data_IF_200518467773
#
_entry.id   IF_200518467773
#
_cell.length_a   1.000
_cell.length_b   1.000
_cell.length_c   1.000
_cell.angle_alpha   90.00
_cell.angle_beta   90.00
_cell.angle_gamma   90.00
#
_symmetry.space_group_name_H-M   'P 1'
#
loop_
_entity.id
_entity.type
_entity.pdbx_description
1 polymer ?
#
# COMPACT_ATOMS: atom_id res chain seq x y z
N UNK A 1 48.26 -10.10 -25.03
CA UNK A 1 48.92 -11.26 -24.47
C UNK A 1 49.09 -12.64 -25.40
N UNK A 2 47.86 -12.83 -26.33
CA UNK A 2 48.09 -13.56 -27.24
C UNK A 2 49.21 -13.60 -28.38
N UNK A 3 49.04 -12.14 -29.04
CA UNK A 3 50.36 -12.33 -29.98
C UNK A 3 51.17 -11.83 -29.31
N UNK A 4 51.56 -11.20 -27.81
CA UNK A 4 53.18 -11.24 -27.58
C UNK A 4 54.27 -13.15 -27.11
N UNK A 5 53.12 -13.71 -27.29
CA UNK A 5 53.58 -14.94 -27.19
C UNK A 5 53.94 -15.72 -28.33
N UNK A 6 52.97 -15.39 -29.29
CA UNK A 6 52.93 -15.99 -31.02
C UNK A 6 53.72 -15.73 -31.33
N UNK A 7 54.52 -14.46 -31.79
CA UNK A 7 55.44 -13.41 -31.80
C UNK A 7 56.94 -15.03 -31.71
N UNK A 8 57.44 -14.99 -30.73
CA UNK A 8 58.64 -15.63 -30.26
C UNK A 8 58.19 -16.89 -31.11
N UNK A 9 57.08 -17.78 -30.76
CA UNK A 9 56.99 -19.21 -30.98
C UNK A 9 57.54 -19.28 -32.66
N UNK A 10 56.27 -18.55 -33.31
CA UNK A 10 56.55 -18.34 -34.72
C UNK A 10 57.57 -18.38 -35.42
N UNK A 11 58.76 -17.22 -34.81
CA UNK A 11 59.39 -17.08 -34.86
C UNK A 11 60.75 -18.68 -34.79
N UNK A 12 60.96 -19.26 -33.67
CA UNK A 12 61.02 -20.20 -33.02
C UNK A 12 60.85 -21.18 -34.26
N UNK A 13 59.63 -21.54 -35.10
CA UNK A 13 59.15 -22.58 -35.62
C UNK A 13 59.95 -22.38 -37.10
N UNK A 14 59.86 -21.13 -37.41
CA UNK A 14 60.68 -20.50 -38.72
C UNK A 14 61.67 -20.82 -38.70
N UNK A 15 62.85 -20.28 -37.85
CA UNK A 15 64.35 -20.88 -37.19
C UNK A 15 64.47 -22.45 -37.33
N UNK A 16 64.02 -23.33 -36.53
CA UNK A 16 63.36 -24.92 -36.60
C UNK A 16 63.55 -25.23 -38.06
N UNK A 17 62.18 -24.98 -38.34
CA UNK A 17 61.74 -25.09 -40.25
C UNK A 17 63.38 -25.08 -41.02
N UNK A 18 64.14 -23.93 -41.13
CA UNK A 18 64.98 -23.54 -41.70
C UNK A 18 66.32 -24.56 -41.38
N UNK A 19 66.79 -24.73 -39.98
CA UNK A 19 67.72 -25.38 -39.63
C UNK A 19 67.49 -27.04 -40.21
N UNK A 20 66.08 -27.53 -40.37
CA UNK A 20 65.82 -28.67 -40.82
C UNK A 20 65.86 -29.06 -42.06
N UNK A 21 65.53 -27.92 -43.05
CA UNK A 21 65.91 -27.54 -44.62
C UNK A 21 67.22 -27.89 -44.63
N UNK A 22 67.64 -26.93 -44.22
CA UNK A 22 69.03 -26.95 -44.29
C UNK A 22 70.58 -28.33 -43.93
N UNK A 23 69.51 -29.41 -43.36
CA UNK A 23 70.08 -30.26 -43.04
C UNK A 23 69.99 -31.47 -43.88
N UNK A 24 68.98 -31.35 -44.82
CA UNK A 24 68.57 -32.17 -45.60
C UNK A 24 69.32 -32.56 -46.16
N UNK A 25 68.97 -33.72 -47.26
CA UNK A 25 69.96 -34.11 -48.77
C UNK A 25 70.10 -33.82 -49.46
N UNK A 26 71.17 -33.41 -50.11
CA UNK A 26 71.15 -32.70 -51.37
C UNK A 26 70.56 -32.85 -53.00
N UNK A 27 69.08 -33.23 -52.79
CA UNK A 27 68.06 -32.80 -53.67
C UNK A 27 67.30 -31.65 -54.38
N UNK A 28 68.32 -30.45 -53.35
CA UNK A 28 67.90 -29.16 -53.75
C UNK A 28 69.02 -28.38 -52.88
N UNK A 29 69.73 -27.03 -53.98
CA UNK A 29 70.45 -26.51 -53.05
C UNK A 29 70.32 -26.12 -51.50
N UNK A 30 71.02 -26.29 -50.83
CA UNK A 30 70.38 -25.90 -49.23
C UNK A 30 70.52 -24.72 -49.03
N UNK A 31 69.62 -24.17 -48.12
CA UNK A 31 69.59 -22.53 -47.71
C UNK A 31 70.89 -22.55 -46.43
N UNK A 32 71.11 -21.15 -46.54
CA UNK A 32 71.70 -21.10 -45.50
C UNK A 32 71.80 -21.86 -44.06
N UNK A 33 72.15 -22.22 -42.88
CA UNK A 33 72.19 -22.74 -41.91
C UNK A 33 71.71 -21.45 -40.99
N UNK A 34 70.66 -21.19 -40.39
CA UNK A 34 70.28 -20.05 -39.37
C UNK A 34 71.99 -20.34 -38.45
N UNK A 35 71.81 -18.49 -37.93
CA UNK A 35 72.72 -18.52 -37.43
C UNK A 35 72.38 -18.60 -35.82
N UNK A 36 72.87 -19.31 -34.71
CA UNK A 36 72.88 -19.64 -33.60
C UNK A 36 72.11 -18.47 -32.88
N UNK A 37 73.18 -17.19 -32.79
CA UNK A 37 72.33 -15.73 -32.34
C UNK A 37 70.87 -15.67 -32.64
N UNK A 38 69.91 -16.30 -33.59
CA UNK A 38 68.83 -15.77 -33.77
C UNK A 38 67.87 -16.55 -33.46
N UNK A 39 68.43 -17.83 -32.58
CA UNK A 39 67.58 -19.12 -31.48
C UNK A 39 67.80 -17.98 -30.43
N UNK A 40 69.24 -17.94 -29.70
CA UNK A 40 69.07 -16.90 -28.05
C UNK A 40 68.57 -15.86 -28.37
N UNK A 41 68.23 -14.89 -29.33
CA UNK A 41 67.41 -13.71 -28.94
C UNK A 41 66.51 -14.09 -29.01
N UNK A 42 65.82 -15.51 -29.91
CA UNK A 42 63.95 -15.89 -29.57
C UNK A 42 64.40 -16.40 -27.96
N UNK A 43 65.14 -17.09 -27.90
CA UNK A 43 64.92 -17.79 -26.48
C UNK A 43 64.88 -16.49 -25.61
N UNK A 44 65.55 -15.34 -25.53
CA UNK A 44 65.58 -14.58 -24.42
C UNK A 44 64.16 -13.71 -24.75
N UNK A 45 63.48 -13.25 -25.97
CA UNK A 45 62.62 -12.79 -26.35
C UNK A 45 60.91 -13.43 -25.58
N UNK A 46 61.21 -14.45 -25.81
CA UNK A 46 60.23 -15.54 -25.27
C UNK A 46 60.44 -15.62 -23.29
N UNK A 47 61.48 -15.78 -22.80
CA UNK A 47 61.19 -15.57 -21.52
C UNK A 47 60.83 -14.81 -21.51
N UNK A 48 61.48 -13.26 -21.91
CA UNK A 48 61.12 -11.91 -21.66
C UNK A 48 59.07 -11.84 -21.80
N UNK A 49 59.27 -12.43 -22.41
CA UNK A 49 57.53 -12.37 -22.75
C UNK A 49 56.72 -13.66 -21.60
N UNK A 50 57.09 -14.37 -21.53
CA UNK A 50 56.77 -15.33 -20.17
C UNK A 50 56.61 -14.44 -18.89
N UNK A 51 57.63 -13.84 -18.43
CA UNK A 51 57.81 -13.23 -17.21
C UNK A 51 57.11 -12.27 -17.39
N UNK A 52 56.88 -11.39 -18.02
CA UNK A 52 55.72 -10.43 -18.31
C UNK A 52 54.18 -11.16 -18.15
N UNK A 53 53.81 -12.08 -19.13
CA UNK A 53 52.78 -12.50 -18.56
C UNK A 53 52.42 -12.81 -17.27
N UNK A 54 53.21 -13.58 -16.78
CA UNK A 54 53.15 -14.12 -15.01
C UNK A 54 53.35 -12.37 -14.44
N UNK A 55 53.52 -11.79 -14.77
CA UNK A 55 53.31 -10.49 -13.69
C UNK A 55 51.76 -9.85 -14.28
N UNK A 56 51.19 -10.17 -15.33
CA UNK A 56 50.14 -9.42 -15.45
C UNK A 56 48.93 -10.44 -14.78
N UNK A 57 49.40 -11.91 -14.16
CA UNK A 57 48.53 -12.89 -14.38
C UNK A 57 48.21 -12.55 -12.87
N UNK A 58 49.38 -11.94 -12.06
CA UNK A 58 49.38 -12.00 -10.33
C UNK A 58 48.56 -10.84 -10.06
N UNK A 59 48.84 -9.62 -11.21
CA UNK A 59 47.79 -8.34 -11.28
C UNK A 59 46.83 -8.76 -12.07
N UNK A 60 46.18 -9.44 -12.60
CA UNK A 60 44.30 -9.76 -13.14
C UNK A 60 43.92 -10.38 -11.57
N UNK A 61 44.57 -11.65 -11.00
CA UNK A 61 44.32 -12.41 -9.91
C UNK A 61 43.67 -11.13 -8.41
N UNK A 62 44.66 -10.25 -8.80
CA UNK A 62 44.49 -9.32 -7.64
C UNK A 62 43.16 -7.73 -8.25
N UNK A 63 42.99 -8.21 -9.51
CA UNK A 63 41.67 -6.91 -9.88
C UNK A 63 40.80 -7.85 -9.73
N UNK A 64 40.63 -9.25 -10.04
CA UNK A 64 39.33 -9.82 -9.65
C UNK A 64 39.00 -10.18 -7.98
N UNK A 65 40.15 -9.71 -7.57
CA UNK A 65 40.01 -10.12 -6.17
C UNK A 65 38.97 -9.18 -5.68
N UNK A 66 40.29 -7.35 -5.95
CA UNK A 66 39.26 -6.41 -6.07
C UNK A 66 38.01 -6.01 -6.22
N UNK A 67 37.76 -6.59 -7.52
CA UNK A 67 35.85 -6.61 -8.21
C UNK A 67 35.03 -7.54 -7.15
N UNK A 68 35.55 -8.43 -6.60
CA UNK A 68 34.68 -9.30 -5.65
C UNK A 68 34.36 -8.28 -4.76
N UNK A 69 35.51 -7.78 -3.65
CA UNK A 69 35.60 -6.99 -2.54
C UNK A 69 34.30 -5.59 -2.91
N UNK A 70 34.17 -5.15 -4.09
CA UNK A 70 33.33 -4.28 -4.37
C UNK A 70 32.56 -4.77 -4.64
N UNK A 71 31.78 -5.92 -4.98
CA UNK A 71 30.61 -6.58 -5.23
C UNK A 71 29.49 -6.74 -3.77
N UNK A 72 30.89 -7.04 -3.02
CA UNK A 72 30.55 -7.61 -1.77
C UNK A 72 30.45 -6.10 -1.10
N UNK A 73 30.60 -5.55 -1.02
CA UNK A 73 30.32 -3.61 -0.57
C UNK A 73 29.10 -3.46 -1.14
N UNK A 74 29.17 -3.40 -3.04
CA UNK A 74 27.57 -3.22 -3.32
C UNK A 74 26.68 -3.69 -2.86
N UNK A 75 26.46 -5.21 -2.28
CA UNK A 75 25.70 -5.35 -1.49
C UNK A 75 25.09 -5.35 -0.21
N UNK A 76 26.38 -5.17 0.62
CA UNK A 76 25.86 -4.54 1.96
C UNK A 76 25.08 -3.00 1.77
N UNK A 77 25.75 -2.09 0.59
CA UNK A 77 25.15 -0.66 1.10
C UNK A 77 23.81 -0.88 0.54
N UNK A 78 23.82 -1.75 -0.55
CA UNK A 78 21.96 -2.04 -1.22
C UNK A 78 21.20 -2.82 0.38
N UNK A 79 21.95 -3.42 1.04
CA UNK A 79 21.06 -3.91 1.93
C UNK A 79 20.63 -2.45 2.94
N UNK A 80 21.77 -1.74 3.30
CA UNK A 80 21.75 -0.45 4.64
C UNK A 80 20.75 0.32 3.75
N UNK A 81 20.47 0.31 2.38
CA UNK A 81 19.59 1.58 2.08
C UNK A 81 17.92 0.77 1.53
N UNK A 82 17.67 -0.42 1.46
CA UNK A 82 16.24 -1.06 1.77
C UNK A 82 16.32 -1.01 3.61
N UNK A 83 17.27 -1.71 4.61
CA UNK A 83 16.84 -1.34 5.90
C UNK A 83 16.23 0.41 5.90
N UNK A 84 16.99 1.27 5.88
CA UNK A 84 16.94 2.94 5.89
C UNK A 84 15.47 3.22 5.51
N UNK A 85 15.05 2.31 4.27
CA UNK A 85 13.93 3.12 3.50
C UNK A 85 13.02 2.42 4.14
N UNK A 86 12.68 1.32 4.57
CA UNK A 86 11.91 0.18 5.36
C UNK A 86 11.16 1.41 6.68
N UNK A 87 12.51 1.51 7.31
CA UNK A 87 12.68 2.63 8.81
C UNK A 87 12.45 3.56 8.40
N UNK A 88 12.38 4.14 7.51
CA UNK A 88 11.46 5.55 7.10
C UNK A 88 10.12 5.18 6.68
N UNK A 89 9.47 4.04 5.71
CA UNK A 89 7.98 3.96 5.76
C UNK A 89 7.67 3.92 7.01
N UNK A 90 8.29 3.18 8.07
CA UNK A 90 7.18 2.76 9.38
C UNK A 90 7.61 4.25 10.16
N UNK A 91 7.91 5.32 10.04
CA UNK A 91 8.41 5.75 10.99
C UNK A 91 7.17 6.95 10.09
N UNK A 92 7.52 7.44 9.03
CA UNK A 92 6.15 7.98 8.62
C UNK A 92 4.58 7.44 8.77
N UNK A 93 4.43 5.91 8.75
CA UNK A 93 3.33 5.80 9.15
C UNK A 93 3.01 5.62 10.20
N UNK A 94 4.47 5.58 11.23
CA UNK A 94 4.14 6.18 12.55
C UNK A 94 3.35 7.43 13.30
N UNK A 95 4.04 8.65 11.82
CA UNK A 95 3.90 10.10 12.59
C UNK A 95 2.60 10.53 12.10
N UNK A 96 1.56 9.68 10.79
CA UNK A 96 0.47 9.57 10.72
C UNK A 96 -0.40 8.82 11.50
N UNK A 97 -0.06 8.01 11.98
CA UNK A 97 -0.84 7.58 13.05
C UNK A 97 -0.93 8.91 14.43
N UNK A 98 -0.19 9.19 14.70
CA UNK A 98 0.37 10.33 15.63
C UNK A 98 -1.02 11.20 15.32
N UNK A 99 -0.47 11.93 14.21
CA UNK A 99 -1.25 13.18 13.71
C UNK A 99 -2.85 12.83 14.14
N UNK A 100 -3.29 11.58 13.54
CA UNK A 100 -4.72 11.63 13.58
C UNK A 100 -5.42 11.18 15.29
N UNK A 101 -4.45 10.75 16.14
CA UNK A 101 -4.59 10.07 17.29
C UNK A 101 -4.32 11.73 17.83
N UNK A 102 -4.08 12.61 17.61
CA UNK A 102 -3.90 14.11 18.09
C UNK A 102 -5.17 14.59 17.57
N UNK A 103 -5.46 14.60 16.51
CA UNK A 103 -6.55 15.25 16.06
C UNK A 103 -7.75 14.54 16.60
N UNK A 104 -8.54 12.86 16.84
CA UNK A 104 -9.41 12.53 17.97
C UNK A 104 -9.41 13.25 18.73
N UNK A 105 -8.32 12.97 19.66
CA UNK A 105 -8.47 13.91 20.62
C UNK A 105 -8.74 15.49 20.76
N UNK A 106 -7.75 15.90 20.00
CA UNK A 106 -8.64 17.63 19.57
C UNK A 106 -9.95 17.84 19.82
N UNK A 107 -10.84 16.81 18.41
CA UNK A 107 -11.78 16.66 18.70
C UNK A 107 -12.90 16.06 19.83
N UNK A 108 -12.64 15.12 20.71
CA UNK A 108 -13.12 14.86 21.36
C UNK A 108 -12.79 16.06 22.81
N UNK A 109 -11.96 16.41 22.74
CA UNK A 109 -11.84 17.89 23.59
C UNK A 109 -12.67 19.24 23.21
N UNK A 110 -13.11 19.20 22.12
CA UNK A 110 -14.05 20.23 21.79
C UNK A 110 -15.53 19.55 21.60
N UNK A 111 -15.53 18.43 21.68
CA UNK A 111 -17.17 18.01 21.71
C UNK A 111 -16.94 17.17 23.12
N UNK A 112 -16.47 17.34 24.24
CA UNK A 112 -16.63 17.01 25.28
C UNK A 112 -17.72 17.65 26.22
N UNK A 113 -19.02 16.51 26.82
CA UNK A 113 -20.05 16.86 27.28
C UNK A 113 -19.75 16.89 28.80
N UNK A 114 -20.23 17.76 29.31
CA UNK A 114 -20.01 18.55 31.07
C UNK A 114 -20.75 17.22 31.92
N UNK A 115 -19.80 16.62 32.62
CA UNK A 115 -20.13 15.52 33.23
C UNK A 115 -22.09 15.56 34.35
N UNK A 116 -22.41 17.04 34.67
CA UNK A 116 -23.41 16.91 35.34
C UNK A 116 -24.42 16.84 34.58
N UNK A 117 -24.49 17.22 32.90
CA UNK A 117 -25.34 16.91 31.64
C UNK A 117 -25.17 15.49 31.39
N UNK A 118 -24.61 14.72 31.30
CA UNK A 118 -24.16 13.27 31.04
C UNK A 118 -24.79 12.37 31.88
N UNK A 119 -24.73 13.24 33.40
CA UNK A 119 -25.14 11.92 34.84
C UNK A 119 -27.03 12.59 34.57
N UNK A 120 -27.02 13.63 34.29
CA UNK A 120 -28.84 13.98 34.17
C UNK A 120 -29.24 12.56 33.32
N UNK A 121 -28.70 12.98 32.02
CA UNK A 121 -29.46 12.27 30.63
C UNK A 121 -29.32 10.41 30.89
N UNK A 122 -28.07 9.98 31.93
CA UNK A 122 -27.76 8.94 32.29
C UNK A 122 -29.22 8.52 33.29
N UNK A 123 -29.37 9.70 34.00
CA UNK A 123 -30.52 9.10 35.28
C UNK A 123 -31.90 8.81 34.46
N UNK A 124 -32.38 10.11 33.00
CA UNK A 124 -32.86 9.96 32.97
C UNK A 124 -33.41 8.62 31.80
N UNK A 125 -32.71 8.11 31.21
CA UNK A 125 -32.34 7.21 30.60
C UNK A 125 -32.54 5.87 31.28
N UNK A 126 -32.28 6.04 32.73
CA UNK A 126 -32.34 4.77 33.00
C UNK A 126 -33.69 4.15 34.22
N UNK A 127 -34.56 4.77 33.47
CA UNK A 127 -36.54 4.70 33.87
C UNK A 127 -36.11 3.53 32.57
N UNK A 128 -35.85 3.55 31.34
CA UNK A 128 -36.19 3.55 30.48
C UNK A 128 -35.15 2.25 29.44
N UNK A 129 -34.19 2.38 30.19
CA UNK A 129 -33.00 0.81 29.48
C UNK A 129 -32.89 0.34 29.97
N UNK A 130 -33.30 -0.48 31.15
CA UNK A 130 -33.56 -2.15 31.63
C UNK A 130 -34.44 -2.10 32.92
N UNK A 131 -35.26 -3.65 32.32
CA UNK A 131 -36.17 -3.73 33.42
C UNK A 131 -35.02 -4.92 34.38
N UNK A 132 -34.80 -4.59 35.70
CA UNK A 132 -33.84 -5.37 36.55
C UNK A 132 -34.50 -6.80 36.26
N UNK A 133 -33.55 -7.56 36.29
CA UNK A 133 -33.61 -9.73 36.15
C UNK A 133 -34.28 -9.57 37.64
N UNK A 134 -34.45 -9.11 38.18
CA UNK A 134 -35.33 -9.51 39.49
C UNK A 134 -36.74 -8.28 39.86
N UNK A 135 -37.13 -7.66 38.73
CA UNK A 135 -38.67 -7.47 38.80
C UNK A 135 -39.42 -8.67 39.84
N UNK A 136 -40.23 -8.17 40.25
CA UNK A 136 -41.22 -8.82 41.67
C UNK A 136 -42.09 -9.00 40.48
N UNK A 137 -43.21 -9.77 40.78
CA UNK A 137 -44.00 -10.27 39.64
C UNK A 137 -45.26 -9.33 40.73
N UNK A 138 -45.79 -8.25 39.71
CA UNK A 138 -46.61 -7.48 40.04
C UNK A 138 -48.05 -7.67 40.42
N UNK A 139 -48.29 -9.33 40.36
CA UNK A 139 -49.16 -9.16 40.78
C UNK A 139 -49.90 -9.58 42.38
N UNK A 140 -48.81 -9.35 42.90
CA UNK A 140 -48.48 -10.25 44.43
C UNK A 140 -48.69 -8.46 45.42
N UNK A 141 -49.74 -8.94 46.42
CA UNK A 141 -50.66 -7.58 46.97
C UNK A 141 -49.30 -7.72 48.47
N UNK A 142 -48.95 -6.35 48.18
CA UNK A 142 -47.99 -5.69 49.72
C UNK A 142 -47.06 -5.49 49.43
N UNK A 143 -46.32 -4.92 48.02
CA UNK A 143 -44.95 -4.71 47.84
C UNK A 143 -44.57 -2.90 47.93
N UNK A 144 -43.70 -2.36 48.35
CA UNK A 144 -43.43 -1.01 48.21
C UNK A 144 -43.15 -0.58 46.55
N UNK A 145 -44.06 0.60 46.20
CA UNK A 145 -44.52 1.01 44.81
C UNK A 145 -43.12 0.69 44.12
N UNK A 146 -43.45 -0.16 42.79
CA UNK A 146 -42.11 0.04 41.68
C UNK A 146 -41.12 0.90 41.51
N UNK A 147 -40.18 1.10 41.56
CA UNK A 147 -39.28 2.08 40.38
C UNK A 147 -40.15 2.28 39.69
N UNK A 148 -40.44 3.39 38.52
CA UNK A 148 -40.98 3.86 37.62
C UNK A 148 -39.87 3.55 36.65
N UNK A 149 -40.31 2.45 35.93
CA UNK A 149 -40.12 1.89 34.93
C UNK A 149 -41.02 1.82 33.62
N UNK A 150 -40.44 2.80 32.39
CA UNK A 150 -41.45 2.63 31.05
C UNK A 150 -40.86 1.92 30.15
N UNK A 151 -41.38 1.33 29.30
CA UNK A 151 -41.04 0.06 28.43
C UNK A 151 -40.11 1.14 27.73
N UNK A 152 -38.94 0.14 26.52
CA UNK A 152 -38.45 0.99 26.30
C UNK A 152 -38.69 1.66 25.01
N UNK A 153 -39.89 1.14 24.38
CA UNK A 153 -40.12 2.38 23.26
C UNK A 153 -41.73 2.43 23.80
N UNK A 154 -42.22 3.64 23.00
CA UNK A 154 -43.26 4.59 23.32
C UNK A 154 -44.59 3.53 22.65
N UNK A 155 -45.10 3.19 24.13
CA UNK A 155 -46.76 2.71 24.21
C UNK A 155 -47.70 2.88 22.86
N UNK A 156 -48.55 2.54 22.54
CA UNK A 156 -49.59 3.03 21.65
C UNK A 156 -50.26 3.89 22.22
N UNK A 157 -50.77 3.99 23.50
CA UNK A 157 -51.64 5.27 24.02
C UNK A 157 -50.27 6.34 23.99
N UNK A 158 -49.64 5.87 24.69
CA UNK A 158 -48.68 7.50 24.74
C UNK A 158 -48.40 8.35 23.15
N UNK A 159 -48.23 7.58 22.35
CA UNK A 159 -48.03 7.76 20.73
C UNK A 159 -49.56 8.73 20.57
N UNK A 160 -50.75 7.78 21.13
CA UNK A 160 -52.18 8.23 21.01
C UNK A 160 -52.26 9.89 21.50
N UNK A 161 -52.35 9.65 23.08
CA UNK A 161 -51.70 10.98 23.68
C UNK A 161 -50.39 12.33 23.39
N UNK A 162 -49.35 11.96 22.43
CA UNK A 162 -48.71 12.63 22.09
C UNK A 162 -49.20 13.36 21.44
N UNK A 163 -49.00 14.89 21.07
CA UNK A 163 -48.75 16.21 20.44
C UNK A 163 -49.31 15.43 18.25
N UNK A 164 -48.55 14.65 17.79
CA UNK A 164 -48.53 14.22 16.47
C UNK A 164 -49.89 13.34 16.29
N UNK A 165 -50.85 12.95 17.19
CA UNK A 165 -52.00 12.66 17.08
C UNK A 165 -53.00 13.35 17.01
N UNK A 166 -52.88 14.47 18.25
CA UNK A 166 -53.65 15.77 17.85
C UNK A 166 -53.94 16.20 16.77
N UNK A 167 -52.32 16.22 16.11
CA UNK A 167 -52.86 16.70 14.88
C UNK A 167 -53.45 16.18 13.64
N UNK A 168 -53.12 14.77 14.13
CA UNK A 168 -53.40 13.21 12.96
C UNK A 168 -53.68 12.17 13.94
N UNK A 169 -55.04 11.93 14.16
CA UNK A 169 -55.75 11.14 15.01
C UNK A 169 -55.29 9.66 14.35
N UNK A 170 -54.47 8.76 14.46
CA UNK A 170 -54.41 7.56 14.55
C UNK A 170 -55.71 6.76 14.43
N UNK A 171 -56.40 6.31 13.81
CA UNK A 171 -57.64 5.21 13.76
C UNK A 171 -58.13 4.55 15.63
N UNK A 172 -59.07 3.87 15.70
CA UNK A 172 -59.28 3.00 16.69
C UNK A 172 -58.58 1.93 17.00
N UNK A 173 -58.24 1.52 18.06
CA UNK A 173 -57.58 0.65 19.15
C UNK A 173 -58.05 -0.89 18.29
N UNK A 174 -56.75 -0.85 17.53
CA UNK A 174 -57.04 -2.48 17.18
C UNK A 174 -56.93 -2.17 15.22
N UNK A 175 -57.13 -1.86 14.77
CA UNK A 175 -57.20 -1.12 13.08
C UNK A 175 -55.59 -0.61 12.76
N UNK A 176 -55.41 -1.91 11.87
CA UNK A 176 -54.51 -1.29 11.03
C UNK A 176 -54.32 -1.00 9.58
N UNK A 177 -53.94 0.27 10.14
CA UNK A 177 -54.31 1.23 8.66
C UNK A 177 -52.63 1.17 7.68
N UNK A 178 -52.99 0.73 6.23
CA UNK A 178 -51.52 0.80 5.84
C UNK A 178 -50.62 1.72 5.39
N UNK A 179 -49.72 2.45 6.36
CA UNK A 179 -49.00 3.52 6.01
C UNK A 179 -48.37 2.94 4.63
N UNK A 180 -48.09 4.03 4.02
CA UNK A 180 -47.64 4.29 2.78
C UNK A 180 -49.00 4.09 1.10
N UNK A 181 -50.02 4.89 1.03
CA UNK A 181 -50.71 5.35 0.06
C UNK A 181 -49.54 6.02 -1.08
N UNK A 182 -49.30 5.57 -2.02
CA UNK A 182 -48.13 5.63 -3.22
C UNK A 182 -48.75 7.26 -3.71
N UNK A 183 -48.21 8.03 -3.83
CA UNK A 183 -48.67 9.12 -4.02
C UNK A 183 -49.62 9.56 -5.56
N UNK A 184 -50.95 9.28 -5.58
CA UNK A 184 -51.92 9.76 -6.42
C UNK A 184 -51.50 10.70 -6.77
N UNK A 185 -51.29 11.47 -8.32
CA UNK A 185 -51.80 12.10 -9.16
C UNK A 185 -52.02 13.53 -8.82
N UNK A 186 -51.24 14.78 -8.87
CA UNK A 186 -51.10 16.24 -9.13
C UNK A 186 -52.75 16.19 -9.44
N UNK A 187 -52.88 17.79 -8.64
CA UNK A 187 -53.75 18.68 -8.87
C UNK A 187 -53.26 20.10 -9.49
N UNK A 188 -53.94 20.57 -10.65
CA UNK A 188 -53.55 21.46 -11.23
C UNK A 188 -53.67 22.54 -10.99
N UNK A 189 -52.45 23.61 -11.89
CA UNK A 189 -52.11 25.30 -11.50
C UNK A 189 -53.12 26.10 -11.27
N UNK A 190 -53.56 26.60 -10.80
CA UNK A 190 -53.97 28.12 -10.80
C UNK A 190 -53.16 29.29 -9.88
N UNK A 191 -53.18 30.32 -10.72
CA UNK A 191 -52.04 31.02 -10.44
C UNK A 191 -52.66 32.24 -9.52
N UNK A 192 -52.23 33.20 -8.74
CA UNK A 192 -52.13 34.30 -8.11
C UNK A 192 -52.71 34.39 -6.87
N UNK A 193 -51.18 34.88 -5.75
CA UNK A 193 -51.30 36.08 -4.72
C UNK A 193 -49.98 36.21 -4.14
N UNK A 194 -49.75 37.37 -4.40
CA UNK A 194 -48.71 37.68 -3.85
C UNK A 194 -48.58 38.29 -2.40
N UNK A 195 -48.09 37.72 -1.34
CA UNK A 195 -47.92 38.29 -0.04
C UNK A 195 -46.14 37.83 0.33
N UNK A 196 -45.11 38.72 0.65
CA UNK A 196 -43.85 38.03 1.10
C UNK A 196 -43.92 38.06 2.40
N UNK A 197 -43.56 37.08 3.01
CA UNK A 197 -42.92 36.38 4.31
C UNK A 197 -42.12 35.58 4.79
N UNK A 198 -41.17 35.15 5.29
CA UNK A 198 -40.33 34.54 5.32
C UNK A 198 -40.57 33.14 5.95
N UNK A 199 -39.37 32.23 5.30
CA UNK A 199 -39.46 30.69 6.21
C UNK A 199 -37.64 30.67 6.02
N UNK A 200 -37.23 30.93 7.47
CA UNK A 200 -35.54 30.97 7.56
C UNK A 200 -34.97 29.83 7.33
N UNK A 201 -35.45 28.20 6.88
CA UNK A 201 -34.66 27.61 6.75
C UNK A 201 -33.98 27.01 5.32
N UNK A 202 -34.57 27.31 4.11
CA UNK A 202 -34.65 27.04 3.00
C UNK A 202 -33.27 27.53 2.75
N UNK A 203 -32.32 26.62 2.61
CA UNK A 203 -30.90 26.68 1.81
C UNK A 203 -31.06 26.63 0.61
N UNK A 204 -31.08 27.29 -0.23
CA UNK A 204 -30.91 27.51 -1.67
C UNK A 204 -29.09 26.65 -2.51
N UNK A 205 -29.32 25.62 -2.60
CA UNK A 205 -28.49 25.41 -3.31
C UNK A 205 -29.17 24.35 -4.74
N UNK A 206 -28.63 25.26 -5.81
CA UNK A 206 -28.18 24.64 -7.11
C UNK A 206 -27.60 23.99 -7.27
N UNK A 207 -28.23 22.54 -7.71
CA UNK A 207 -27.39 21.39 -8.76
C UNK A 207 -26.00 21.31 -8.80
N UNK A 208 -25.80 19.65 -8.98
CA UNK A 208 -25.18 19.52 -10.66
C UNK A 208 -26.15 18.34 -11.02
N UNK A 209 -26.26 17.95 -12.52
CA UNK A 209 -26.59 16.95 -13.27
C UNK A 209 -25.67 15.18 -12.84
N UNK A 210 -27.54 14.45 -12.68
CA UNK A 210 -27.24 13.11 -12.40
C UNK A 210 -26.01 12.95 -13.20
N UNK A 211 -24.65 12.10 -13.02
CA UNK A 211 -23.42 11.68 -13.52
C UNK A 211 -24.33 9.44 -13.42
N UNK A 212 -24.63 9.40 -14.47
CA UNK A 212 -24.66 7.86 -14.84
C UNK A 212 -23.96 7.09 -14.51
N UNK A 213 -23.44 6.07 -13.73
CA UNK A 213 -22.59 5.26 -13.64
C UNK A 213 -23.04 4.32 -14.58
N UNK A 214 -22.19 3.87 -15.49
CA UNK A 214 -22.19 2.59 -16.26
C UNK A 214 -21.01 2.02 -15.86
N UNK A 215 -21.59 0.89 -14.87
CA UNK A 215 -20.83 -0.26 -14.37
C UNK A 215 -20.54 -1.31 -15.20
N UNK A 216 -19.59 -1.50 -15.72
CA UNK A 216 -19.11 -1.96 -17.01
C UNK A 216 -18.78 -3.56 -16.20
N UNK A 217 -19.31 -4.30 -15.59
CA UNK A 217 -18.73 -5.82 -14.74
C UNK A 217 -19.09 -6.81 -15.53
N UNK A 218 -17.21 -6.51 -16.46
CA UNK A 218 -16.65 -7.58 -17.34
C UNK A 218 -16.67 -8.67 -16.27
N UNK A 219 -17.48 -9.86 -16.40
CA UNK A 219 -17.09 -10.51 -15.61
C UNK A 219 -16.78 -12.03 -16.15
N UNK A 220 -15.65 -12.20 -16.71
CA UNK A 220 -14.67 -13.28 -17.38
C UNK A 220 -13.14 -12.12 -18.22
N UNK A 221 -12.33 -12.58 -16.91
CA UNK A 221 -11.01 -12.56 -17.26
C UNK A 221 -10.33 -13.88 -17.16
N UNK A 222 -10.23 -14.50 -18.70
CA UNK A 222 -9.54 -15.41 -19.11
C UNK A 222 -9.66 -17.18 -18.39
N UNK A 223 -10.84 -17.37 -19.07
CA UNK A 223 -10.98 -19.26 -19.14
C UNK A 223 -11.40 -19.18 -20.62
#
# INVERSE_FOLDING_TARGET
MSATLLAPLNELQALANTLFLSLSPPQSKPPPPPPLSSFLECDGALASAINLAYVHQIKQRKVDALEAEILDLEAQWREICAELAAGKAELEELIEEGDERIMAIDEAKKASIPYPELLAYAQSLSAFTSAPPNMPDLTLPGQPPPPLFFPPFPNEEKMRRGRLNAEAPLGLLGETHSVGRPPTVSPKVEASHNIPGANPYRQDLRAPPPQFFDLDLDLNPDL
#
